data_IF_598937746099
#
_entry.id   IF_598937746099
#
_cell.length_a   1.000
_cell.length_b   1.000
_cell.length_c   1.000
_cell.angle_alpha   90.00
_cell.angle_beta   90.00
_cell.angle_gamma   90.00
#
_symmetry.space_group_name_H-M   'P 1'
#
loop_
_entity.id
_entity.type
_entity.pdbx_description
1 polymer ?
#
# COMPACT_ATOMS: atom_id res chain seq x y z
N UNK A 1 9.83 -14.61 -0.54
CA UNK A 1 11.20 -13.55 -0.66
C UNK A 1 10.55 -12.57 0.07
N UNK A 2 11.53 -10.87 0.84
CA UNK A 2 10.96 -10.35 1.33
C UNK A 2 10.65 -8.72 0.65
N UNK A 3 9.39 -8.26 0.27
CA UNK A 3 9.42 -6.98 -0.23
C UNK A 3 8.74 -5.82 0.04
N UNK A 4 9.35 -4.73 -0.02
CA UNK A 4 9.16 -3.43 0.52
C UNK A 4 8.23 -2.91 -0.58
N UNK A 5 7.04 -1.97 0.09
CA UNK A 5 6.19 -1.49 -0.75
C UNK A 5 6.68 0.10 -0.97
N UNK A 6 6.82 0.24 -1.48
CA UNK A 6 6.08 1.98 -1.89
C UNK A 6 4.88 2.46 -1.77
N UNK A 7 4.74 3.93 -1.28
CA UNK A 7 3.60 4.80 -0.94
C UNK A 7 2.22 4.57 -2.09
N UNK A 8 3.20 4.09 -3.42
CA UNK A 8 1.83 4.50 -4.75
C UNK A 8 1.87 3.02 -4.48
N UNK A 9 2.70 1.80 -4.93
CA UNK A 9 2.31 0.75 -4.78
C UNK A 9 0.99 0.00 -3.71
N UNK A 10 1.61 0.58 -2.79
CA UNK A 10 0.25 0.11 -1.79
C UNK A 10 -0.95 1.05 -1.57
N UNK A 11 -1.23 2.03 -1.66
CA UNK A 11 -2.23 2.49 -2.26
C UNK A 11 -3.26 1.96 -3.84
N UNK A 12 -2.50 1.88 -5.08
CA UNK A 12 -2.72 0.84 -5.90
C UNK A 12 -3.37 -0.52 -5.04
N UNK A 13 -2.60 -1.22 -4.98
CA UNK A 13 -3.02 -2.55 -3.75
C UNK A 13 -4.54 -2.23 -3.09
N UNK A 14 -4.29 -1.72 -2.60
CA UNK A 14 -5.83 -1.09 -1.47
C UNK A 14 -6.97 -1.22 -2.13
N UNK A 15 -7.10 0.00 -3.27
CA UNK A 15 -8.12 0.47 -4.35
C UNK A 15 -8.10 -0.88 -4.86
N UNK A 16 -7.65 -1.63 -5.51
CA UNK A 16 -7.65 -2.19 -6.44
C UNK A 16 -7.58 -2.27 -7.95
N UNK A 17 -6.36 -0.87 -8.00
CA UNK A 17 -6.39 0.00 -9.54
C UNK A 17 -5.45 -0.74 -10.34
N UNK A 18 -5.92 -0.69 -11.44
CA UNK A 18 -5.79 -1.26 -12.99
C UNK A 18 -4.08 -1.21 -12.93
N UNK A 19 -3.63 0.31 -12.76
CA UNK A 19 -2.30 0.56 -13.07
C UNK A 19 -0.89 0.25 -11.74
N UNK A 20 -1.74 -1.31 -10.74
CA UNK A 20 -1.21 -2.17 -10.44
C UNK A 20 -0.49 -3.62 -11.61
N UNK A 21 0.57 -3.88 -11.75
CA UNK A 21 0.93 -5.01 -12.72
C UNK A 21 0.26 -6.02 -12.05
N UNK A 22 -0.16 -6.92 -12.90
CA UNK A 22 -0.69 -8.36 -12.36
C UNK A 22 0.73 -8.88 -11.44
N UNK A 23 1.73 -9.04 -12.32
CA UNK A 23 2.90 -9.81 -11.46
C UNK A 23 3.41 -9.29 -9.87
N UNK A 24 3.14 -7.99 -9.86
CA UNK A 24 2.82 -6.69 -8.74
C UNK A 24 2.05 -7.53 -7.41
N UNK A 25 0.75 -7.52 -8.02
CA UNK A 25 -0.01 -8.37 -7.48
C UNK A 25 0.00 -9.65 -6.77
N UNK A 26 0.27 -10.66 -7.71
CA UNK A 26 0.75 -11.97 -7.61
C UNK A 26 1.81 -11.76 -6.32
N UNK A 27 2.70 -10.75 -6.49
CA UNK A 27 3.74 -11.29 -5.36
C UNK A 27 3.29 -11.02 -4.14
N UNK A 28 2.32 -9.88 -3.97
CA UNK A 28 1.79 -9.01 -2.74
C UNK A 28 0.82 -10.64 -1.83
N UNK A 29 0.16 -10.83 -3.03
CA UNK A 29 -0.99 -12.02 -2.70
C UNK A 29 -0.59 -13.14 -2.19
N UNK A 30 1.07 -13.61 -2.46
CA UNK A 30 1.47 -14.89 -2.40
C UNK A 30 1.94 -15.04 -0.72
N UNK A 31 1.83 -15.79 -0.07
CA UNK A 31 1.85 -16.03 1.25
C UNK A 31 3.27 -16.56 1.73
N UNK A 32 4.25 -17.39 0.73
CA UNK A 32 5.69 -17.10 0.77
C UNK A 32 6.32 -16.26 0.88
N UNK A 33 5.70 -14.74 0.35
CA UNK A 33 6.16 -13.32 0.40
C UNK A 33 5.83 -12.85 1.54
N UNK A 34 7.37 -12.14 2.05
CA UNK A 34 7.04 -11.32 3.53
C UNK A 34 7.21 -9.96 2.82
N UNK A 35 5.66 -9.09 3.17
CA UNK A 35 5.41 -7.80 2.12
C UNK A 35 5.16 -6.83 3.48
N UNK A 36 6.54 -5.79 3.32
CA UNK A 36 6.84 -4.91 4.38
C UNK A 36 6.17 -3.61 3.90
N UNK A 37 5.73 -2.57 4.59
CA UNK A 37 5.32 -1.00 4.32
C UNK A 37 6.49 -0.22 5.54
N UNK A 38 6.90 1.04 4.42
CA UNK A 38 7.55 1.51 5.63
C UNK A 38 6.58 2.34 6.24
N UNK A 39 6.98 2.54 8.00
CA UNK A 39 6.71 3.45 8.59
C UNK A 39 6.22 5.22 7.63
N UNK A 40 7.19 5.64 7.12
CA UNK A 40 7.18 6.71 6.59
C UNK A 40 6.22 6.94 5.25
N UNK A 41 6.06 5.67 4.58
CA UNK A 41 4.66 5.52 3.72
C UNK A 41 3.76 5.66 4.01
N UNK A 42 3.24 5.19 5.35
CA UNK A 42 2.33 5.56 6.42
C UNK A 42 1.54 6.61 6.64
N UNK A 43 3.04 7.25 7.20
CA UNK A 43 2.94 8.62 7.31
C UNK A 43 2.57 10.03 6.13
N UNK A 44 3.16 9.35 5.30
CA UNK A 44 2.62 9.87 3.82
C UNK A 44 1.28 9.67 3.69
N UNK A 45 0.35 8.52 3.62
CA UNK A 45 -0.44 8.45 3.62
C UNK A 45 -1.57 9.23 5.01
N UNK A 46 -1.29 9.43 5.91
CA UNK A 46 -2.07 9.56 6.82
C UNK A 46 -2.70 11.39 6.78
N UNK A 47 -0.97 11.76 6.29
CA UNK A 47 -0.53 13.32 6.16
C UNK A 47 -1.78 13.72 4.88
N UNK A 48 -1.34 12.98 3.66
CA UNK A 48 -2.60 13.30 2.60
C UNK A 48 -3.63 12.94 3.10
N UNK A 49 -4.43 11.71 3.96
CA UNK A 49 -5.56 11.76 4.14
C UNK A 49 -6.16 13.52 4.99
N UNK A 50 -5.38 13.69 5.67
CA UNK A 50 -5.43 14.71 7.11
C UNK A 50 -5.49 16.45 6.02
N UNK A 51 -5.23 16.10 5.16
CA UNK A 51 -4.87 17.45 4.10
C UNK A 51 -6.12 17.46 3.22
N UNK A 52 -6.82 16.35 2.94
CA UNK A 52 -8.62 16.44 1.98
C UNK A 52 -8.12 15.97 0.81
N UNK A 53 -6.24 15.83 0.44
CA UNK A 53 -5.70 15.71 -0.90
C UNK A 53 -5.89 14.05 -1.22
N UNK A 54 -6.74 13.21 -0.65
CA UNK A 54 -6.79 11.94 -0.85
C UNK A 54 -8.16 10.96 0.01
N UNK A 55 -9.18 10.57 -1.31
CA UNK A 55 -10.04 10.13 -0.30
C UNK A 55 -10.18 8.90 -0.29
N UNK A 56 -9.72 7.99 0.73
CA UNK A 56 -9.69 6.61 1.00
C UNK A 56 -9.71 6.64 2.65
N UNK A 57 -10.00 5.61 3.19
CA UNK A 57 -10.03 4.78 4.38
C UNK A 57 -9.22 4.15 5.02
N UNK A 58 -8.05 4.21 5.91
CA UNK A 58 -6.78 3.37 5.96
C UNK A 58 -7.50 3.70 7.81
N UNK A 59 -7.70 1.86 7.84
CA UNK A 59 -7.67 1.44 9.10
C UNK A 59 -6.32 1.01 10.09
N UNK A 60 -6.09 1.42 10.93
CA UNK A 60 -4.67 0.41 11.47
C UNK A 60 -5.29 0.10 12.68
N UNK A 61 -5.28 -1.13 12.76
CA UNK A 61 -5.64 -1.98 13.73
C UNK A 61 -3.81 -2.23 14.70
N UNK A 62 -4.03 -1.69 15.83
CA UNK A 62 -2.68 -1.93 16.76
C UNK A 62 -2.84 -3.36 17.43
#
# INVERSE_FOLDING_TARGET
MKFLLDTHTLLWFIEGDIQMSAKARQIIEDAGNEVVVSAASLIEICIKLKIGNYVGQVSVVW
#
